data_IF_167824200864
#
_entry.id   IF_167824200864
#
_cell.length_a   1.000
_cell.length_b   1.000
_cell.length_c   1.000
_cell.angle_alpha   90.00
_cell.angle_beta   90.00
_cell.angle_gamma   90.00
#
_symmetry.space_group_name_H-M   'P 1'
#
loop_
_entity.id
_entity.type
_entity.pdbx_description
1 polymer ?
#
# COMPACT_ATOMS: atom_id res chain seq x y z
N UNK A 1 -27.87 -16.22 -5.71
CA UNK A 1 -27.78 -15.06 -7.09
C UNK A 1 -27.64 -13.89 -7.01
N UNK A 2 -26.50 -12.94 -6.91
CA UNK A 2 -25.21 -13.39 -7.70
C UNK A 2 -24.37 -13.48 -7.30
N UNK A 3 -23.06 -14.06 -7.97
CA UNK A 3 -21.77 -14.26 -7.45
C UNK A 3 -21.39 -13.27 -9.17
N UNK A 4 -20.97 -12.12 -8.83
CA UNK A 4 -20.16 -11.63 -9.95
C UNK A 4 -19.01 -12.12 -9.60
N UNK A 5 -18.32 -13.29 -10.28
CA UNK A 5 -16.90 -13.22 -10.84
C UNK A 5 -16.85 -12.58 -11.90
N UNK A 6 -16.24 -11.06 -11.37
CA UNK A 6 -15.35 -10.47 -12.82
C UNK A 6 -13.97 -10.94 -12.70
N UNK A 7 -13.54 -11.51 -13.39
CA UNK A 7 -12.14 -11.51 -13.33
C UNK A 7 -11.23 -10.48 -13.92
N UNK A 8 -10.92 -9.36 -12.50
CA UNK A 8 -10.13 -8.32 -12.42
C UNK A 8 -8.84 -8.74 -13.10
N UNK A 9 -8.77 -8.26 -14.58
CA UNK A 9 -6.65 -9.06 -14.91
C UNK A 9 -6.07 -7.64 -14.43
N UNK A 10 -5.02 -7.82 -14.17
CA UNK A 10 -3.93 -7.01 -13.84
C UNK A 10 -4.03 -5.98 -14.62
N UNK A 11 -4.11 -6.26 -15.67
CA UNK A 11 -3.96 -4.93 -16.89
C UNK A 11 -5.61 -3.98 -16.99
N UNK A 12 -6.53 -4.26 -16.38
CA UNK A 12 -7.27 -3.51 -15.93
C UNK A 12 -7.04 -2.75 -14.65
N UNK A 13 -6.27 -3.23 -13.38
CA UNK A 13 -5.91 -2.37 -12.78
C UNK A 13 -5.02 -1.07 -12.83
N UNK A 14 -3.91 -1.42 -13.81
CA UNK A 14 -3.04 -0.43 -13.72
C UNK A 14 -3.31 0.71 -14.23
N UNK A 15 -3.46 1.95 -14.16
CA UNK A 15 -3.69 3.41 -14.68
C UNK A 15 -5.54 3.63 -13.99
N UNK A 16 -6.04 2.56 -13.55
CA UNK A 16 -7.27 2.80 -12.77
C UNK A 16 -7.77 4.08 -11.61
N UNK A 17 -9.02 4.15 -11.37
CA UNK A 17 -8.84 4.70 -9.69
C UNK A 17 -8.46 4.61 -8.86
N UNK A 18 -8.58 3.11 -8.60
CA UNK A 18 -7.38 2.40 -7.65
C UNK A 18 -6.42 1.60 -7.51
N UNK A 19 -5.65 1.96 -8.78
CA UNK A 19 -4.29 1.71 -9.39
C UNK A 19 -3.42 1.96 -9.49
N UNK A 20 -2.41 1.25 -9.72
CA UNK A 20 -0.57 2.59 -9.65
C UNK A 20 -0.95 3.26 -11.17
N UNK A 21 -0.88 4.68 -11.05
CA UNK A 21 -0.66 5.93 -12.25
C UNK A 21 0.51 4.60 -13.25
N UNK A 22 -0.09 4.76 -14.43
CA UNK A 22 0.89 4.86 -15.68
C UNK A 22 2.30 5.65 -15.58
N UNK A 23 2.73 4.30 -15.87
CA UNK A 23 4.78 5.34 -15.66
C UNK A 23 6.05 4.72 -15.41
N UNK A 24 7.04 4.99 -15.31
CA UNK A 24 7.89 4.30 -15.13
C UNK A 24 8.07 2.91 -13.85
N UNK A 25 8.68 2.28 -13.96
CA UNK A 25 8.92 1.12 -13.14
C UNK A 25 8.98 1.52 -11.37
N UNK A 26 9.67 2.44 -11.45
CA UNK A 26 10.49 2.91 -10.10
C UNK A 26 8.96 3.73 -9.62
N UNK A 27 8.13 4.64 -10.15
CA UNK A 27 6.83 5.44 -9.48
C UNK A 27 5.50 3.87 -9.22
N UNK A 28 5.59 2.75 -10.35
CA UNK A 28 4.69 2.33 -10.13
C UNK A 28 5.09 1.33 -8.68
N UNK A 29 6.11 0.98 -8.58
CA UNK A 29 7.09 0.06 -7.68
C UNK A 29 6.56 0.75 -6.42
N UNK A 30 6.84 1.88 -6.01
CA UNK A 30 7.10 3.08 -4.92
C UNK A 30 5.41 3.21 -4.26
N UNK A 31 4.38 3.34 -5.49
CA UNK A 31 3.11 3.56 -5.31
C UNK A 31 2.57 1.73 -4.98
N UNK A 32 2.53 0.66 -4.87
CA UNK A 32 2.44 -0.60 -4.85
C UNK A 32 2.82 -0.43 -3.15
N UNK A 33 3.85 -0.39 -3.06
CA UNK A 33 4.65 -0.43 -1.61
C UNK A 33 3.52 0.67 -0.86
N UNK A 34 3.28 1.29 -0.91
CA UNK A 34 2.85 2.61 0.10
C UNK A 34 1.45 2.45 0.15
N UNK A 35 0.69 1.51 -0.76
CA UNK A 35 -0.84 1.24 -0.72
C UNK A 35 -0.48 0.11 0.23
N UNK A 36 0.50 -0.70 0.10
CA UNK A 36 0.38 -2.04 0.87
C UNK A 36 0.64 -1.75 1.97
N UNK A 37 1.48 -0.91 2.28
CA UNK A 37 2.21 -0.33 3.50
C UNK A 37 0.93 0.15 4.81
N UNK A 38 0.23 0.69 3.73
CA UNK A 38 -0.79 1.54 4.74
C UNK A 38 -2.28 0.70 5.05
N UNK A 39 -2.25 -0.51 3.86
CA UNK A 39 -3.06 -1.53 4.00
C UNK A 39 -3.80 -2.38 5.24
N UNK A 40 -4.00 -1.43 6.70
CA UNK A 40 -4.83 -1.95 7.39
C UNK A 40 -5.74 -1.50 7.88
N UNK A 41 -6.73 -1.71 8.70
CA UNK A 41 -7.99 -1.17 9.56
C UNK A 41 -9.13 -0.27 8.65
N UNK A 42 -9.79 -0.85 7.86
CA UNK A 42 -10.77 -0.46 6.99
C UNK A 42 -12.29 -0.30 7.67
N UNK A 43 -12.24 -1.68 8.53
CA UNK A 43 -13.27 -1.84 9.24
C UNK A 43 -14.05 -1.09 10.20
N UNK A 44 -15.20 -0.93 10.12
CA UNK A 44 -15.81 -0.27 11.70
C UNK A 44 -16.21 -0.85 12.59
N UNK A 45 -16.92 -0.59 13.62
CA UNK A 45 -17.77 -1.36 14.53
C UNK A 45 -18.77 -0.48 13.95
N UNK A 46 -18.71 0.63 14.02
CA UNK A 46 -20.06 1.28 14.20
C UNK A 46 -20.97 0.97 12.07
N UNK A 47 -21.97 0.28 12.28
CA UNK A 47 -22.76 -0.03 11.23
C UNK A 47 -23.92 0.90 10.48
N UNK A 48 -23.89 2.01 11.56
CA UNK A 48 -24.15 3.27 11.22
C UNK A 48 -23.45 4.40 10.22
N UNK A 49 -22.29 4.60 10.89
CA UNK A 49 -21.48 5.17 10.35
C UNK A 49 -20.74 5.22 9.20
N UNK A 50 -20.61 3.27 9.46
CA UNK A 50 -20.21 2.55 7.70
C UNK A 50 -18.71 3.26 7.57
N UNK A 51 -17.84 2.95 6.56
CA UNK A 51 -16.33 2.65 5.83
C UNK A 51 -16.22 3.94 5.83
N UNK A 52 -15.14 4.52 5.87
CA UNK A 52 -14.09 5.49 5.27
C UNK A 52 -14.94 5.32 3.84
N UNK A 53 -15.11 6.73 3.51
CA UNK A 53 -15.37 6.77 1.70
C UNK A 53 -14.89 8.03 1.28
N UNK A 54 -14.93 8.45 -0.22
CA UNK A 54 -14.83 9.44 -0.59
C UNK A 54 -15.18 9.24 -2.20
N UNK A 55 -15.70 10.69 -2.74
CA UNK A 55 -16.19 10.93 -4.00
C UNK A 55 -15.20 10.99 -4.78
N UNK A 56 -15.07 10.97 -5.86
CA UNK A 56 -14.16 10.96 -7.39
C UNK A 56 -14.97 10.54 -8.78
N UNK A 57 -14.67 11.66 -9.34
CA UNK A 57 -15.90 11.51 -10.55
C UNK A 57 -16.95 11.62 -10.23
N UNK A 58 -18.08 10.80 -10.75
CA UNK A 58 -19.34 10.15 -10.34
C UNK A 58 -19.52 8.92 -9.45
N UNK A 59 -18.52 8.23 -8.83
CA UNK A 59 -18.04 7.11 -7.86
C UNK A 59 -18.17 7.38 -6.73
N UNK A 60 -18.58 6.94 -5.57
CA UNK A 60 -18.29 6.98 -4.08
C UNK A 60 -17.20 5.12 -3.99
N UNK A 61 -16.43 5.81 -3.03
CA UNK A 61 -15.38 4.59 -2.81
C UNK A 61 -15.10 4.74 -1.66
N UNK A 62 -14.76 3.19 -1.04
CA UNK A 62 -15.12 3.01 0.51
C UNK A 62 -13.63 2.17 0.31
N UNK A 63 -13.44 2.13 1.93
CA UNK A 63 -12.12 1.32 2.37
C UNK A 63 -11.00 1.84 2.00
N UNK A 64 -10.54 0.28 1.57
CA UNK A 64 -9.24 0.70 0.69
C UNK A 64 -9.21 1.64 -0.76
N UNK A 65 -10.34 1.03 -1.20
CA UNK A 65 -10.17 1.84 -2.60
C UNK A 65 -10.41 3.20 -2.65
N UNK A 66 -10.95 3.89 -1.28
CA UNK A 66 -11.13 4.81 -1.22
C UNK A 66 -9.80 5.73 -0.77
N UNK A 67 -8.78 5.21 0.28
CA UNK A 67 -7.58 5.11 0.09
C UNK A 67 -6.49 5.43 -0.76
N UNK A 68 -6.68 4.45 -1.95
CA UNK A 68 -6.04 4.62 -3.44
C UNK A 68 -6.59 5.64 -4.34
N UNK A 69 -7.35 5.99 -4.33
CA UNK A 69 -7.84 6.84 -4.33
C UNK A 69 -7.66 8.38 -4.09
N UNK A 70 -7.43 8.33 -2.95
CA UNK A 70 -6.47 9.36 -2.55
C UNK A 70 -5.33 9.75 -2.72
N UNK A 71 -4.89 8.83 -2.50
CA UNK A 71 -3.33 8.38 -2.92
C UNK A 71 -3.22 9.16 -4.66
N UNK A 72 -4.05 8.51 -5.47
CA UNK A 72 -4.07 8.96 -6.73
C UNK A 72 -4.59 10.34 -7.15
N UNK A 73 -5.10 10.70 -6.20
CA UNK A 73 -5.23 12.22 -6.20
C UNK A 73 -4.24 13.04 -6.26
N UNK A 74 -3.81 12.81 -4.55
CA UNK A 74 -2.42 13.17 -4.54
C UNK A 74 -1.36 13.36 -4.91
N UNK A 75 -0.96 12.59 -5.75
CA UNK A 75 -0.08 12.52 -7.25
C UNK A 75 -0.69 13.34 -8.05
N UNK A 76 -2.12 13.78 -8.64
CA UNK A 76 -2.32 14.31 -9.66
C UNK A 76 -2.94 15.90 -9.60
N UNK A 77 -2.58 16.39 -7.93
CA UNK A 77 -2.56 17.69 -7.60
C UNK A 77 -1.56 18.06 -7.40
N UNK A 78 -0.20 17.20 -7.93
CA UNK A 78 1.37 17.48 -7.57
C UNK A 78 1.88 17.59 -6.11
N UNK A 79 0.96 16.79 -4.96
CA UNK A 79 2.26 16.21 -3.84
C UNK A 79 2.73 15.30 -4.43
N UNK A 80 3.71 14.88 -3.99
CA UNK A 80 5.50 13.96 -3.66
C UNK A 80 4.93 12.50 -3.09
N UNK A 81 3.74 12.56 -2.95
CA UNK A 81 3.42 11.56 -1.92
C UNK A 81 4.01 10.17 -2.15
N UNK A 82 4.44 9.62 -3.13
CA UNK A 82 5.30 8.34 -3.37
C UNK A 82 6.81 8.41 -3.05
N UNK A 83 6.78 9.87 -2.37
CA UNK A 83 8.77 9.93 -2.09
C UNK A 83 9.08 10.16 -0.81
N UNK A 84 9.55 9.25 -0.29
CA UNK A 84 10.43 8.93 0.90
C UNK A 84 10.79 10.07 1.74
N UNK A 85 11.11 10.98 0.73
CA UNK A 85 11.67 12.26 1.71
C UNK A 85 10.87 12.76 2.20
N UNK A 86 9.21 12.81 1.36
CA UNK A 86 8.08 13.61 1.66
C UNK A 86 7.51 12.95 2.77
N UNK A 87 7.40 12.11 2.45
CA UNK A 87 6.27 11.19 3.33
C UNK A 87 7.05 10.44 4.85
N UNK A 88 8.00 10.83 5.34
CA UNK A 88 9.01 10.78 6.06
C UNK A 88 9.12 12.27 6.85
N UNK A 89 8.24 12.99 6.93
CA UNK A 89 8.77 14.25 7.16
C UNK A 89 7.02 14.70 7.30
N UNK A 90 5.90 14.39 6.34
CA UNK A 90 4.38 15.15 6.32
C UNK A 90 4.17 14.80 7.53
N UNK A 91 2.63 15.76 7.64
CA UNK A 91 2.51 16.42 9.60
C UNK A 91 1.13 15.63 9.20
N UNK A 92 0.40 15.42 10.61
CA UNK A 92 -0.75 15.15 10.65
C UNK A 92 -1.51 15.59 9.73
N UNK A 93 -1.52 16.80 9.67
CA UNK A 93 -2.40 18.03 8.94
C UNK A 93 -2.42 17.61 7.34
N UNK A 94 -1.48 17.55 7.10
CA UNK A 94 -1.28 16.99 5.90
C UNK A 94 -2.34 15.73 5.32
N UNK A 95 -1.74 14.52 6.19
CA UNK A 95 -2.32 13.41 6.16
C UNK A 95 -4.13 13.42 6.12
N UNK A 96 -4.15 14.62 7.01
CA UNK A 96 -5.86 14.78 7.24
C UNK A 96 -6.60 15.21 6.14
N UNK A 97 -5.67 16.19 5.50
CA UNK A 97 -6.11 16.92 4.05
C UNK A 97 -6.05 15.62 2.92
N UNK A 98 -5.34 14.95 2.80
CA UNK A 98 -4.79 14.07 1.53
C UNK A 98 -6.17 13.32 1.98
N UNK A 99 -5.85 12.31 2.97
CA UNK A 99 -7.37 11.37 3.40
C UNK A 99 -8.61 11.93 4.05
N UNK A 100 -8.79 13.28 3.37
CA UNK A 100 -10.07 13.81 3.82
C UNK A 100 -11.33 12.91 2.91
N UNK A 101 -12.18 12.62 4.15
CA UNK A 101 -13.23 11.63 3.97
C UNK A 101 -14.17 12.80 2.91
N UNK A 102 -15.21 12.06 2.40
CA UNK A 102 -16.81 12.87 1.84
C UNK A 102 -17.72 13.17 3.08
N UNK A 103 -18.21 14.27 3.05
CA UNK A 103 -18.80 14.58 3.45
C UNK A 103 -19.83 13.52 4.57
N UNK A 104 -19.94 13.79 6.10
CA UNK A 104 -20.79 12.77 6.69
C UNK A 104 -20.02 11.48 6.46
N UNK A 105 -18.65 10.95 5.95
CA UNK A 105 -18.64 9.70 6.19
C UNK A 105 -17.08 10.28 7.35
N UNK A 106 -17.16 8.93 8.34
CA UNK A 106 -16.25 9.20 9.07
C UNK A 106 -14.49 8.99 9.04
N UNK A 107 -13.57 9.71 9.88
CA UNK A 107 -12.23 9.53 8.72
C UNK A 107 -11.34 8.48 8.62
N UNK A 108 -10.95 7.97 8.06
CA UNK A 108 -9.69 7.16 8.10
C UNK A 108 -9.38 6.44 9.30
N UNK A 109 -9.80 5.90 9.53
CA UNK A 109 -9.07 4.74 10.63
C UNK A 109 -7.91 5.14 11.03
N UNK A 110 -7.31 4.73 12.25
CA UNK A 110 -5.57 5.10 12.87
C UNK A 110 -4.53 5.55 11.71
N UNK A 111 -5.16 7.04 11.38
CA UNK A 111 -4.66 7.73 11.06
C UNK A 111 -2.86 8.20 11.80
N UNK A 112 -2.64 8.22 13.18
CA UNK A 112 -1.61 7.96 13.86
C UNK A 112 -0.89 7.11 13.88
N UNK A 113 -1.71 6.06 13.81
CA UNK A 113 -0.81 5.12 13.20
C UNK A 113 -0.19 5.10 11.33
N UNK A 114 -0.50 5.24 10.98
CA UNK A 114 -0.16 5.61 9.46
C UNK A 114 0.77 6.47 9.53
N UNK A 115 0.53 7.80 10.25
CA UNK A 115 1.39 8.86 10.24
C UNK A 115 3.38 7.81 10.56
N UNK A 116 2.79 7.36 11.78
CA UNK A 116 4.42 6.36 12.60
C UNK A 116 4.96 5.61 11.23
N UNK A 117 3.91 4.88 10.42
CA UNK A 117 4.70 3.87 9.65
C UNK A 117 4.63 4.85 7.84
N UNK A 118 4.57 5.76 8.02
CA UNK A 118 5.12 6.63 6.89
C UNK A 118 6.60 7.22 7.39
N UNK A 119 6.75 7.56 8.64
CA UNK A 119 7.89 8.13 9.09
C UNK A 119 8.57 6.99 9.53
N UNK A 120 8.48 5.70 9.89
CA UNK A 120 9.61 4.56 9.80
C UNK A 120 10.06 4.08 8.40
N UNK A 121 8.58 3.78 7.89
CA UNK A 121 9.08 2.73 6.10
C UNK A 121 10.10 3.96 5.64
N UNK A 122 9.93 5.25 5.29
CA UNK A 122 10.60 6.72 4.54
C UNK A 122 11.78 6.48 5.35
N UNK A 123 11.97 6.41 6.74
CA UNK A 123 13.14 6.66 6.91
C UNK A 123 14.19 5.69 6.81
N UNK A 124 13.59 4.29 6.77
CA UNK A 124 14.49 2.60 6.01
C UNK A 124 14.87 3.12 5.04
N UNK A 125 13.55 3.24 3.99
CA UNK A 125 13.89 3.65 2.41
C UNK A 125 15.06 4.63 2.25
N UNK A 126 15.22 5.59 2.78
CA UNK A 126 16.14 6.85 2.53
C UNK A 126 17.55 6.39 3.36
N UNK A 127 17.39 5.71 4.68
CA UNK A 127 18.78 5.04 4.78
C UNK A 127 19.67 3.70 4.08
N UNK A 128 18.61 3.10 3.70
CA UNK A 128 19.21 1.72 3.20
C UNK A 128 18.64 1.61 1.64
N UNK A 129 17.97 2.40 1.57
CA UNK A 129 17.10 2.27 -0.38
C UNK A 129 17.40 3.09 -1.11
N UNK A 130 18.08 3.99 -1.02
CA UNK A 130 18.71 5.47 -1.68
C UNK A 130 16.77 6.01 -1.88
N UNK A 131 16.00 5.98 -0.97
CA UNK A 131 14.27 6.70 -1.20
C UNK A 131 13.46 5.87 -1.89
N UNK A 132 13.51 4.45 -2.42
CA UNK A 132 12.99 3.70 -3.25
C UNK A 132 12.73 2.38 -2.65
N UNK A 133 11.34 1.74 -3.33
CA UNK A 133 11.38 0.60 -2.44
C UNK A 133 11.87 -0.55 -3.56
N UNK A 134 12.37 -0.42 -5.20
CA UNK A 134 12.85 -1.24 -6.17
C UNK A 134 14.16 -1.52 -5.74
N UNK A 135 15.39 -0.83 -4.93
CA UNK A 135 16.38 -1.59 -4.51
C UNK A 135 16.09 -2.46 -3.30
N UNK A 136 14.98 -2.41 -2.35
CA UNK A 136 14.98 -4.07 -1.91
C UNK A 136 14.72 -5.03 -2.32
N UNK A 137 13.96 -4.84 -3.72
CA UNK A 137 13.32 -5.63 -4.66
C UNK A 137 14.79 -6.47 -5.32
N UNK A 138 15.26 -5.71 -5.96
CA UNK A 138 16.54 -5.91 -5.99
C UNK A 138 17.94 -6.67 -5.40
N UNK A 139 17.83 -6.27 -4.16
CA UNK A 139 18.29 -6.97 -2.98
C UNK A 139 18.23 -8.53 -2.99
N UNK A 140 16.61 -8.85 -3.13
CA UNK A 140 16.15 -9.98 -3.24
C UNK A 140 16.84 -11.21 -4.38
N UNK A 141 17.81 -10.18 -5.17
CA UNK A 141 18.26 -11.44 -6.55
C UNK A 141 17.03 -11.94 -7.44
N UNK A 142 15.77 -11.60 -7.48
CA UNK A 142 14.52 -11.92 -7.74
C UNK A 142 14.41 -13.31 -7.21
N UNK A 143 14.28 -13.99 -6.21
CA UNK A 143 13.67 -14.73 -5.04
C UNK A 143 12.75 -13.77 -4.64
N UNK A 144 11.27 -14.78 -4.12
CA UNK A 144 10.15 -14.05 -3.66
C UNK A 144 10.11 -14.11 -2.57
N UNK A 145 10.80 -15.57 -1.90
CA UNK A 145 11.06 -16.39 -0.38
C UNK A 145 11.97 -14.91 0.21
N UNK A 146 12.94 -14.48 -0.10
CA UNK A 146 14.16 -13.34 0.09
C UNK A 146 13.37 -12.34 0.30
N UNK A 147 12.73 -11.76 -0.87
CA UNK A 147 12.37 -10.70 -0.70
C UNK A 147 11.03 -10.32 0.71
N UNK A 148 9.95 -11.74 0.78
CA UNK A 148 9.42 -11.56 1.87
C UNK A 148 10.28 -11.58 3.16
N UNK A 149 11.68 -12.33 3.44
CA UNK A 149 12.40 -11.85 4.40
C UNK A 149 12.67 -10.67 4.36
N UNK A 150 13.43 -10.71 3.54
CA UNK A 150 13.76 -8.60 3.52
C UNK A 150 12.62 -7.90 3.85
N UNK A 151 11.34 -8.01 3.53
CA UNK A 151 10.06 -7.02 4.19
C UNK A 151 9.87 -6.86 5.42
N UNK A 152 9.76 -8.38 5.65
CA UNK A 152 9.74 -8.68 6.80
C UNK A 152 10.98 -8.37 8.23
N UNK A 153 11.82 -8.13 7.77
CA UNK A 153 13.01 -8.06 8.43
C UNK A 153 13.54 -6.53 8.91
N UNK A 154 12.67 -5.75 7.68
CA UNK A 154 13.43 -4.36 7.25
C UNK A 154 12.45 -3.29 7.79
N UNK A 155 11.18 -3.84 7.75
CA UNK A 155 9.46 -2.62 7.53
C UNK A 155 9.05 -3.92 8.91
N UNK A 156 8.88 -2.86 9.81
CA UNK A 156 8.41 -3.46 11.07
C UNK A 156 6.56 -3.71 10.44
N UNK A 157 6.13 -2.63 10.27
CA UNK A 157 4.64 -2.56 10.00
C UNK A 157 4.22 -3.84 9.07
N UNK A 158 5.32 -5.24 8.69
CA UNK A 158 4.84 -6.03 7.66
C UNK A 158 5.00 -7.17 8.64
N UNK A 159 5.25 -7.49 9.97
CA UNK A 159 5.52 -8.33 10.69
C UNK A 159 4.11 -8.55 11.80
N UNK A 160 3.45 -9.27 11.13
CA UNK A 160 1.92 -9.93 11.22
C UNK A 160 2.44 -10.98 12.15
N UNK A 161 2.91 -10.83 13.15
CA UNK A 161 3.84 -11.60 14.54
C UNK A 161 2.56 -11.60 15.66
N UNK A 162 2.36 -13.32 16.66
CA UNK A 162 1.46 -13.14 17.17
C UNK A 162 2.15 -14.27 18.55
N UNK A 163 1.78 -13.94 19.89
CA UNK A 163 2.10 -15.05 20.41
C UNK A 163 0.66 -15.66 20.57
N UNK A 164 0.56 -17.31 20.08
CA UNK A 164 0.26 -18.37 20.42
C UNK A 164 0.34 -19.56 21.40
N UNK A 165 -0.26 -19.95 22.48
CA UNK A 165 0.27 -20.58 23.26
C UNK A 165 1.44 -20.56 23.59
N UNK A 166 2.01 -19.54 24.01
CA UNK A 166 3.56 -19.33 24.27
C UNK A 166 4.45 -19.67 23.28
N UNK A 167 3.77 -19.92 22.18
CA UNK A 167 4.62 -19.88 20.80
C UNK A 167 4.20 -18.96 19.76
N UNK A 168 5.43 -18.10 19.46
CA UNK A 168 5.68 -16.86 18.34
C UNK A 168 4.89 -17.58 17.17
N UNK A 169 3.83 -17.14 16.46
CA UNK A 169 3.11 -17.41 15.72
C UNK A 169 3.04 -16.60 14.45
N UNK A 170 3.67 -16.65 12.90
CA UNK A 170 3.90 -15.66 12.07
C UNK A 170 3.25 -16.35 11.05
N UNK A 171 2.77 -15.22 9.96
CA UNK A 171 1.68 -15.80 8.90
C UNK A 171 2.70 -14.66 7.62
N UNK A 172 3.19 -13.55 8.46
CA UNK A 172 4.12 -12.79 7.03
C UNK A 172 2.98 -12.69 5.88
N UNK A 173 1.52 -12.11 5.81
CA UNK A 173 0.64 -12.80 4.70
C UNK A 173 0.70 -11.50 4.14
N UNK A 174 0.93 -10.42 4.74
CA UNK A 174 0.78 -8.78 3.86
C UNK A 174 2.14 -8.81 3.15
N UNK A 175 3.25 -9.24 3.75
CA UNK A 175 4.79 -8.99 2.59
C UNK A 175 4.30 -9.95 1.72
N UNK A 176 3.94 -11.41 1.48
CA UNK A 176 3.69 -12.70 0.50
C UNK A 176 2.68 -11.73 -0.32
N UNK A 177 1.58 -10.69 -0.13
CA UNK A 177 0.63 -10.29 -0.65
C UNK A 177 1.34 -9.36 -1.75
N UNK A 178 1.89 -8.08 -0.97
CA UNK A 178 3.24 -7.19 -1.72
C UNK A 178 3.90 -8.05 -2.75
N UNK A 179 4.70 -9.16 -3.02
CA UNK A 179 5.21 -9.66 -3.30
C UNK A 179 4.38 -10.20 -4.75
N UNK A 180 3.34 -10.67 -4.65
CA UNK A 180 2.34 -11.28 -5.29
C UNK A 180 1.58 -9.67 -6.11
N UNK A 181 1.38 -8.99 -5.91
CA UNK A 181 1.17 -7.53 -6.08
C UNK A 181 2.13 -6.81 -7.12
N UNK A 182 3.36 -7.20 -6.94
CA UNK A 182 4.44 -6.59 -7.89
C UNK A 182 4.33 -8.04 -8.67
N UNK A 183 4.50 -8.76 -8.97
CA UNK A 183 4.57 -9.93 -10.00
C UNK A 183 3.66 -9.47 -10.84
N UNK A 184 2.01 -9.51 -10.46
CA UNK A 184 1.18 -9.13 -11.28
C UNK A 184 1.23 -8.39 -12.04
N UNK A 185 1.57 -7.09 -11.22
CA UNK A 185 1.55 -5.32 -11.88
C UNK A 185 2.83 -5.70 -13.11
N UNK A 186 3.64 -6.33 -12.72
CA UNK A 186 4.77 -6.56 -14.26
C UNK A 186 4.42 -8.17 -14.78
N UNK A 187 3.32 -8.61 -14.60
CA UNK A 187 3.29 -10.09 -15.82
C UNK A 187 4.21 -10.93 -15.43
N UNK A 188 4.99 -11.01 -14.24
CA UNK A 188 6.29 -12.09 -13.94
C UNK A 188 7.44 -11.23 -14.60
N UNK A 189 7.58 -10.45 -15.12
CA UNK A 189 8.63 -9.59 -16.45
C UNK A 189 9.39 -8.75 -15.30
N UNK A 190 10.79 -8.26 -15.95
CA UNK A 190 11.86 -7.49 -15.41
C UNK A 190 11.47 -7.90 -14.36
N UNK A 191 11.69 -6.07 -13.44
CA UNK A 191 11.70 -6.20 -11.86
C UNK A 191 10.42 -6.94 -11.05
N UNK A 192 9.27 -7.43 -12.06
CA UNK A 192 8.63 -8.50 -10.93
C UNK A 192 8.84 -9.81 -11.40
N UNK A 193 9.68 -10.49 -12.12
CA UNK A 193 10.66 -11.37 -12.13
C UNK A 193 11.09 -12.42 -11.06
N UNK A 194 10.40 -13.42 -10.74
CA UNK A 194 10.49 -14.16 -9.25
C UNK A 194 11.16 -15.68 -9.82
N UNK A 195 12.11 -15.86 -9.71
CA UNK A 195 12.50 -17.44 -10.35
C UNK A 195 11.33 -18.56 -9.29
N UNK A 196 11.19 -18.42 -8.46
CA UNK A 196 10.61 -19.08 -7.15
C UNK A 196 8.98 -18.64 -7.45
N UNK A 197 8.34 -18.14 -8.34
CA UNK A 197 6.80 -17.96 -8.26
C UNK A 197 6.14 -18.32 -9.50
#
# INVERSE_FOLDING_TARGET
SAVMDGECTTEDWIGSDVGPPTGDSTSMIDWIFLTSTLNFSFWTNDKEKGSYCRKYKDKVYHGYEAMCVAINQAINDGIDILNAKYYSRITMNDLENIFRPLDNSPPLPMLNERLNVLHETGSILLQEYRGHFIHCIEQSGGNAIDLVELIVKKFPAYRDEAVYDGQRVSFYKRAQILVSDIWGCFNGHGIGHFTDM
#
